data_IF_632966438100
#
_entry.id   IF_632966438100
#
_cell.length_a   1.000
_cell.length_b   1.000
_cell.length_c   1.000
_cell.angle_alpha   90.00
_cell.angle_beta   90.00
_cell.angle_gamma   90.00
#
_symmetry.space_group_name_H-M   'P 1'
#
loop_
_entity.id
_entity.type
_entity.pdbx_description
1 polymer ?
#
# COMPACT_ATOMS: atom_id res chain seq x y z
N UNK A 1 37.71 -76.67 -31.38
CA UNK A 1 37.21 -74.83 -31.60
C UNK A 1 36.33 -74.19 -30.93
N UNK A 2 36.81 -73.58 -30.29
CA UNK A 2 36.14 -72.78 -28.93
C UNK A 2 35.66 -71.63 -29.83
N UNK A 3 34.28 -71.34 -29.13
CA UNK A 3 34.20 -70.14 -29.96
C UNK A 3 33.68 -69.46 -28.38
N UNK A 4 33.85 -68.20 -27.91
CA UNK A 4 34.15 -67.46 -27.00
C UNK A 4 32.83 -66.33 -27.79
N UNK A 5 32.07 -66.40 -26.41
CA UNK A 5 30.94 -65.70 -26.43
C UNK A 5 31.34 -64.29 -25.35
N UNK A 6 31.11 -63.32 -26.14
CA UNK A 6 31.29 -62.13 -25.55
C UNK A 6 29.49 -61.51 -25.07
N UNK A 7 29.83 -61.34 -23.56
CA UNK A 7 28.76 -61.25 -23.36
C UNK A 7 28.95 -59.13 -23.21
N UNK A 8 28.22 -58.53 -23.84
CA UNK A 8 28.35 -56.79 -23.58
C UNK A 8 27.05 -56.41 -22.79
N UNK A 9 27.31 -56.37 -21.52
CA UNK A 9 26.68 -55.49 -20.64
C UNK A 9 26.52 -54.01 -20.67
N UNK A 10 25.37 -54.11 -21.40
CA UNK A 10 24.64 -52.64 -21.26
C UNK A 10 24.14 -51.65 -20.07
N UNK A 11 24.74 -51.08 -19.59
CA UNK A 11 24.65 -49.82 -18.33
C UNK A 11 24.10 -48.88 -18.57
N UNK A 12 22.61 -49.35 -18.39
CA UNK A 12 21.66 -48.01 -18.50
C UNK A 12 21.89 -47.10 -17.64
N UNK A 13 22.08 -46.19 -17.68
CA UNK A 13 22.51 -44.72 -17.24
C UNK A 13 20.96 -43.89 -16.72
N UNK A 14 20.67 -44.36 -16.17
CA UNK A 14 19.03 -43.42 -15.89
C UNK A 14 19.54 -42.00 -15.24
N UNK A 15 19.28 -40.81 -15.81
CA UNK A 15 18.75 -39.39 -16.21
C UNK A 15 17.79 -39.26 -14.99
N UNK A 16 17.88 -39.13 -13.90
CA UNK A 16 16.89 -38.65 -12.80
C UNK A 16 16.50 -36.96 -13.28
N UNK A 17 15.84 -36.82 -13.79
CA UNK A 17 15.23 -35.26 -14.06
C UNK A 17 14.37 -34.44 -12.80
N UNK A 18 15.59 -34.48 -12.00
CA UNK A 18 15.17 -33.58 -10.60
C UNK A 18 13.79 -32.51 -10.91
N UNK A 19 12.55 -32.77 -11.20
CA UNK A 19 11.29 -31.61 -11.52
C UNK A 19 11.66 -30.55 -10.35
N UNK A 20 12.40 -29.47 -10.22
CA UNK A 20 12.49 -28.58 -9.37
C UNK A 20 11.10 -28.18 -9.59
N UNK A 21 10.14 -28.24 -8.74
CA UNK A 21 8.98 -27.54 -8.43
C UNK A 21 9.03 -26.06 -8.28
N UNK A 22 9.28 -25.10 -9.23
CA UNK A 22 9.44 -23.90 -8.68
C UNK A 22 8.06 -23.93 -7.97
N UNK A 23 7.70 -23.62 -7.12
CA UNK A 23 6.68 -22.75 -6.41
C UNK A 23 6.38 -21.34 -6.89
N UNK A 24 5.52 -20.95 -7.50
CA UNK A 24 4.95 -19.83 -7.99
C UNK A 24 4.97 -18.73 -6.82
N UNK A 25 5.69 -17.84 -6.80
CA UNK A 25 5.69 -17.02 -5.54
C UNK A 25 4.35 -16.45 -5.75
N UNK A 26 3.33 -16.73 -4.73
CA UNK A 26 2.13 -16.03 -4.40
C UNK A 26 1.78 -14.53 -4.86
N UNK A 27 1.27 -14.27 -5.14
CA UNK A 27 1.02 -12.49 -5.43
C UNK A 27 0.91 -12.02 -4.20
N UNK A 28 2.36 -11.44 -3.96
CA UNK A 28 2.74 -10.41 -2.87
C UNK A 28 1.69 -9.46 -2.28
N UNK A 29 0.76 -8.80 -3.30
CA UNK A 29 -0.05 -7.42 -3.08
C UNK A 29 -0.97 -7.86 -1.64
N UNK A 30 -1.75 -8.83 -2.28
CA UNK A 30 -3.13 -9.46 -1.22
C UNK A 30 -2.65 -9.69 0.57
N UNK A 31 -1.35 -10.07 0.80
CA UNK A 31 -0.61 -10.72 1.79
C UNK A 31 -0.43 -8.99 2.28
N UNK A 32 0.60 -8.20 1.87
CA UNK A 32 0.38 -6.91 2.30
C UNK A 32 -0.68 -5.99 2.51
N UNK A 33 -1.58 -6.45 1.92
CA UNK A 33 -2.79 -5.13 2.03
C UNK A 33 -3.29 -5.84 3.10
N UNK A 34 -3.81 -7.21 3.61
CA UNK A 34 -4.21 -7.40 4.96
C UNK A 34 -3.32 -7.85 6.09
N UNK A 35 -2.43 -7.66 5.84
CA UNK A 35 -1.03 -7.65 7.34
C UNK A 35 -0.86 -6.27 7.51
N UNK A 36 -1.51 -5.68 6.38
CA UNK A 36 -1.54 -3.67 6.63
C UNK A 36 -2.22 -3.53 7.57
N UNK A 37 -3.62 -3.73 7.34
CA UNK A 37 -4.94 -3.76 7.97
C UNK A 37 -5.06 -4.19 9.42
N UNK A 38 -4.17 -5.71 9.83
CA UNK A 38 -4.06 -5.73 11.07
C UNK A 38 -2.87 -4.85 11.50
N UNK A 39 -1.93 -4.37 10.99
CA UNK A 39 -0.73 -3.71 12.04
C UNK A 39 -1.75 -2.17 12.17
N UNK A 40 -2.45 -1.87 11.24
CA UNK A 40 -2.90 -0.50 11.48
C UNK A 40 -4.00 -0.49 12.41
N UNK A 41 -5.48 -1.45 12.47
CA UNK A 41 -6.37 -1.46 13.15
C UNK A 41 -6.53 -2.12 14.38
N UNK A 42 -5.79 -3.49 13.88
CA UNK A 42 -5.61 -4.24 15.36
C UNK A 42 -4.65 -4.15 16.42
N UNK A 43 -3.41 -3.53 16.07
CA UNK A 43 -2.37 -2.98 16.46
C UNK A 43 -2.32 -1.71 17.28
N UNK A 44 -1.24 -1.32 18.70
CA UNK A 44 -1.45 0.12 19.18
C UNK A 44 -0.32 0.08 19.84
N UNK A 45 0.31 1.33 20.13
CA UNK A 45 2.09 1.34 20.65
C UNK A 45 2.66 1.20 19.87
N UNK A 46 3.58 0.53 20.81
CA UNK A 46 4.88 -0.08 20.22
C UNK A 46 4.48 -1.45 19.19
N UNK A 47 3.77 -2.24 19.64
CA UNK A 47 3.22 -3.71 18.78
C UNK A 47 2.91 -2.70 17.26
N UNK A 48 1.99 -1.95 17.22
CA UNK A 48 1.60 -1.01 15.89
C UNK A 48 3.11 -0.81 15.18
N UNK A 49 3.64 0.16 15.81
CA UNK A 49 5.31 0.52 15.40
C UNK A 49 6.11 -0.82 15.05
N UNK A 50 6.56 -1.73 15.47
CA UNK A 50 7.00 -2.91 15.31
C UNK A 50 6.02 -3.93 14.28
N UNK A 51 5.03 -3.95 14.08
CA UNK A 51 4.38 -4.59 13.29
C UNK A 51 4.83 -3.65 11.56
N UNK A 52 3.78 -2.66 11.78
CA UNK A 52 4.59 -1.76 10.44
C UNK A 52 6.00 -1.23 10.15
N UNK A 53 6.73 -1.76 10.93
CA UNK A 53 8.51 -1.72 10.52
C UNK A 53 8.60 -2.57 9.91
N UNK A 54 8.25 -3.94 10.36
CA UNK A 54 8.63 -5.51 9.55
C UNK A 54 7.69 -5.49 8.05
N UNK A 55 6.63 -4.91 8.64
CA UNK A 55 5.74 -5.22 6.83
C UNK A 55 6.36 -4.43 5.85
N UNK A 56 6.87 -2.97 6.19
CA UNK A 56 7.41 -2.15 5.58
C UNK A 56 8.75 -3.23 4.96
N UNK A 57 9.52 -3.26 5.42
CA UNK A 57 10.63 -4.38 4.70
C UNK A 57 10.29 -5.31 3.85
N UNK A 58 9.08 -5.91 4.24
CA UNK A 58 8.15 -7.29 3.40
C UNK A 58 8.01 -6.48 1.80
N UNK A 59 7.31 -5.57 1.90
CA UNK A 59 6.44 -4.42 1.17
C UNK A 59 7.75 -4.23 0.08
N UNK A 60 8.75 -3.59 0.54
CA UNK A 60 10.36 -2.77 -0.10
C UNK A 60 10.60 -4.04 -0.83
N UNK A 61 10.62 -5.42 -0.17
CA UNK A 61 11.52 -6.36 -0.92
C UNK A 61 10.58 -7.54 -2.05
N UNK A 62 9.58 -6.90 -1.83
CA UNK A 62 8.02 -7.45 -3.20
C UNK A 62 8.33 -6.15 -4.16
N UNK A 63 8.11 -5.47 -4.15
CA UNK A 63 8.22 -3.82 -4.79
C UNK A 63 9.76 -3.99 -5.94
N UNK A 64 10.86 -4.10 -4.96
CA UNK A 64 12.13 -4.32 -5.28
C UNK A 64 12.11 -5.63 -6.18
N UNK A 65 11.63 -6.52 -6.08
CA UNK A 65 11.92 -7.74 -6.98
C UNK A 65 10.98 -7.51 -8.24
N UNK A 66 9.74 -6.75 -8.17
CA UNK A 66 8.90 -6.26 -9.62
C UNK A 66 8.91 -4.93 -9.55
N UNK A 67 9.88 -4.73 -10.23
CA UNK A 67 9.79 -3.07 -9.99
C UNK A 67 9.11 -2.42 -10.90
N UNK A 68 8.66 -2.88 -11.93
CA UNK A 68 7.45 -2.28 -12.69
C UNK A 68 5.86 -2.81 -12.46
N UNK A 69 5.79 -3.34 -11.23
CA UNK A 69 4.80 -3.00 -10.65
C UNK A 69 4.02 -1.83 -9.73
N UNK A 70 3.24 -1.08 -10.49
CA UNK A 70 3.01 0.06 -9.86
C UNK A 70 2.23 0.02 -8.33
N UNK A 71 1.22 -0.99 -8.37
CA UNK A 71 0.72 -1.32 -7.49
C UNK A 71 1.17 -1.87 -5.85
N UNK A 72 2.34 -2.54 -6.47
CA UNK A 72 3.64 -3.20 -5.34
C UNK A 72 3.95 -2.04 -4.46
N UNK A 73 4.65 -1.23 -5.80
CA UNK A 73 5.72 0.33 -5.63
C UNK A 73 4.38 1.15 -4.53
N UNK A 74 3.13 1.52 -4.77
CA UNK A 74 2.33 2.17 -4.17
C UNK A 74 1.71 1.38 -2.75
N UNK A 75 1.76 0.06 -2.99
CA UNK A 75 1.08 -0.57 -0.83
C UNK A 75 2.71 -0.35 -0.21
N UNK A 76 4.05 -0.37 -0.89
CA UNK A 76 5.47 -0.01 -0.40
C UNK A 76 5.06 1.16 0.31
N UNK A 77 5.02 2.09 -0.30
CA UNK A 77 4.60 2.82 0.11
C UNK A 77 3.63 3.63 0.90
N UNK A 78 2.32 3.48 0.68
CA UNK A 78 1.16 2.96 1.91
C UNK A 78 1.99 2.54 3.43
N UNK A 79 2.57 0.97 3.48
CA UNK A 79 2.84 0.31 4.40
C UNK A 79 4.17 1.57 5.71
N UNK A 80 4.79 1.69 4.37
CA UNK A 80 6.02 3.16 4.67
C UNK A 80 5.55 4.47 5.67
N UNK A 81 4.66 4.69 5.17
CA UNK A 81 3.75 6.24 4.99
C UNK A 81 2.83 5.88 6.41
N UNK A 82 2.54 4.88 6.98
CA UNK A 82 1.53 4.57 7.96
C UNK A 82 2.52 4.01 8.95
N UNK A 83 3.50 3.74 8.65
CA UNK A 83 4.90 3.63 9.65
C UNK A 83 5.56 4.46 10.31
N UNK A 84 5.71 5.80 9.50
CA UNK A 84 6.33 6.87 9.47
C UNK A 84 5.03 7.73 10.63
N UNK A 85 3.70 7.57 10.55
CA UNK A 85 2.55 8.22 11.47
C UNK A 85 2.80 7.30 12.60
N UNK A 86 3.06 6.19 12.77
CA UNK A 86 3.13 5.37 13.98
C UNK A 86 4.31 5.36 14.88
N UNK A 87 5.79 6.35 14.20
CA UNK A 87 6.84 6.04 14.47
C UNK A 87 6.99 7.47 14.98
N UNK A 88 6.39 8.38 14.61
CA UNK A 88 5.74 10.19 14.98
C UNK A 88 7.86 10.52 14.64
N UNK A 89 7.79 12.20 15.04
CA UNK A 89 9.36 12.51 15.31
C UNK A 89 9.79 12.65 14.10
N UNK A 90 11.18 13.39 14.21
CA UNK A 90 12.07 13.50 12.92
C UNK A 90 12.34 12.58 12.24
N UNK A 91 12.18 11.19 12.68
CA UNK A 91 12.36 9.97 12.09
C UNK A 91 11.97 9.51 10.80
N UNK A 92 10.19 9.97 11.32
CA UNK A 92 9.30 9.92 10.29
C UNK A 92 9.62 10.72 8.90
N UNK A 93 10.52 11.91 8.80
CA UNK A 93 10.40 12.93 7.57
C UNK A 93 11.44 11.82 6.53
N UNK A 94 12.06 11.11 6.90
CA UNK A 94 12.99 10.43 6.08
C UNK A 94 12.09 9.44 5.30
N UNK A 95 10.88 8.21 6.01
CA UNK A 95 10.35 7.46 5.53
C UNK A 95 9.42 7.97 4.60
N UNK A 96 8.33 9.07 5.37
CA UNK A 96 7.95 10.06 4.40
C UNK A 96 7.75 10.45 2.53
N UNK A 97 9.46 10.85 3.16
CA UNK A 97 10.22 11.02 1.67
C UNK A 97 10.40 10.25 0.64
N UNK A 98 10.64 9.07 1.07
CA UNK A 98 11.01 7.69 0.41
C UNK A 98 9.66 7.33 -0.14
N UNK A 99 8.71 6.74 0.77
CA UNK A 99 6.93 7.25 0.37
C UNK A 99 6.93 7.65 -1.07
N UNK A 100 6.48 9.24 -0.75
CA UNK A 100 6.57 10.14 -1.75
C UNK A 100 7.13 9.69 -2.99
N UNK A 101 8.40 9.57 -3.02
CA UNK A 101 9.21 9.16 -4.04
C UNK A 101 8.53 7.94 -4.87
N UNK A 102 8.17 6.39 -4.63
CA UNK A 102 7.85 5.44 -4.65
C UNK A 102 6.08 6.10 -5.42
N UNK A 103 5.50 6.60 -4.94
CA UNK A 103 3.91 6.97 -4.86
C UNK A 103 4.16 7.76 -6.38
N UNK A 104 5.19 8.73 -6.54
CA UNK A 104 5.66 9.36 -7.70
C UNK A 104 6.29 8.42 -9.30
N UNK A 105 6.95 7.43 -8.42
CA UNK A 105 7.61 6.33 -9.59
C UNK A 105 5.99 5.70 -10.12
N UNK A 106 5.58 5.27 -8.87
CA UNK A 106 3.88 4.44 -9.48
C UNK A 106 3.32 5.12 -10.40
N UNK A 107 2.35 6.82 -10.23
CA UNK A 107 2.46 7.49 -11.19
C UNK A 107 2.85 7.48 -12.73
N UNK A 108 4.00 7.56 -12.33
CA UNK A 108 4.67 7.64 -13.96
C UNK A 108 4.64 6.12 -14.99
N UNK A 109 4.26 5.21 -14.27
CA UNK A 109 4.21 3.57 -14.18
C UNK A 109 2.59 3.86 -14.82
N UNK A 110 1.94 3.59 -14.05
CA UNK A 110 0.23 3.56 -14.35
C UNK A 110 -0.69 4.72 -13.32
N UNK A 111 -0.78 5.77 -13.14
CA UNK A 111 -1.68 6.72 -12.65
C UNK A 111 -2.82 6.08 -12.06
N UNK A 112 -3.76 5.16 -12.85
CA UNK A 112 -4.76 4.02 -12.46
C UNK A 112 -4.52 2.87 -11.93
N UNK A 113 -3.68 2.56 -11.42
CA UNK A 113 -3.31 1.07 -10.50
C UNK A 113 -3.94 1.48 -9.24
N UNK A 114 -4.91 0.39 -8.96
CA UNK A 114 -5.68 0.61 -7.90
C UNK A 114 -6.41 1.38 -7.49
N UNK A 115 -6.68 1.92 -8.42
CA UNK A 115 -8.15 3.04 -8.54
C UNK A 115 -7.61 4.53 -8.08
N UNK A 116 -6.75 4.67 -8.72
CA UNK A 116 -5.89 5.97 -7.92
C UNK A 116 -5.43 5.88 -6.99
N UNK A 117 -5.28 4.95 -6.61
CA UNK A 117 -4.51 5.33 -5.19
C UNK A 117 -3.63 5.96 -4.86
N UNK A 118 -2.68 5.97 -5.37
CA UNK A 118 -0.90 6.17 -5.68
C UNK A 118 -1.37 8.16 -5.60
N UNK A 119 -2.63 8.37 -6.11
CA UNK A 119 -3.11 10.17 -6.01
C UNK A 119 -3.59 10.57 -4.37
N UNK A 120 -4.52 9.20 -4.26
CA UNK A 120 -4.94 9.60 -2.47
C UNK A 120 -3.71 9.57 -2.09
N UNK A 121 -2.80 8.83 -1.64
CA UNK A 121 -1.86 8.66 -0.79
C UNK A 121 -0.81 9.60 -0.93
N UNK A 122 -0.56 10.14 -2.25
CA UNK A 122 0.69 11.40 -2.41
C UNK A 122 0.17 12.39 -1.77
N UNK A 123 -1.44 13.02 -1.98
CA UNK A 123 -2.28 13.70 -1.51
C UNK A 123 -2.41 13.91 -0.34
N UNK A 124 -2.42 12.90 0.50
CA UNK A 124 -2.18 12.75 1.60
C UNK A 124 -1.50 12.78 2.54
N UNK A 125 0.11 12.54 2.23
CA UNK A 125 1.20 12.92 2.21
C UNK A 125 1.28 14.29 2.50
N UNK A 126 1.02 15.08 0.94
CA UNK A 126 1.22 16.82 0.75
C UNK A 126 0.85 17.44 2.02
N UNK A 127 -0.57 16.72 2.80
CA UNK A 127 -1.28 17.85 3.60
C UNK A 127 -0.97 17.68 5.19
N UNK A 128 -0.54 15.90 5.69
CA UNK A 128 0.41 15.91 6.65
C UNK A 128 1.54 15.92 6.96
N UNK A 129 2.24 16.16 5.92
CA UNK A 129 3.26 16.55 6.33
C UNK A 129 3.63 17.37 6.90
N UNK A 130 4.38 18.65 7.13
CA UNK A 130 4.89 19.82 7.65
C UNK A 130 5.16 20.00 6.59
N UNK A 131 5.13 21.21 6.12
CA UNK A 131 5.38 22.69 4.64
C UNK A 131 7.46 22.81 5.08
N UNK A 132 7.77 23.42 4.31
CA UNK A 132 8.96 24.29 4.23
C UNK A 132 9.01 25.23 5.46
N UNK A 133 10.06 24.90 6.09
CA UNK A 133 11.61 24.59 6.12
C UNK A 133 11.79 23.06 6.15
N UNK A 134 10.88 21.87 7.00
CA UNK A 134 10.68 21.23 7.59
C UNK A 134 10.84 19.66 6.67
N UNK A 135 9.63 19.77 6.09
CA UNK A 135 9.10 18.80 5.23
C UNK A 135 8.59 19.26 3.95
N UNK A 136 7.89 18.91 3.01
CA UNK A 136 7.73 18.98 1.85
C UNK A 136 5.68 19.12 1.30
N UNK A 137 4.91 19.56 2.68
CA UNK A 137 3.83 19.81 2.99
C UNK A 137 3.50 20.67 2.31
N UNK A 138 2.34 20.57 1.34
CA UNK A 138 1.86 21.72 -0.12
C UNK A 138 0.11 21.65 0.16
N UNK A 139 -0.61 21.97 0.57
CA UNK A 139 -2.32 21.96 0.41
C UNK A 139 -2.63 22.44 -0.85
N UNK A 140 -2.30 22.93 -0.97
CA UNK A 140 -2.85 23.24 -3.27
C UNK A 140 -2.10 21.71 -3.79
N UNK A 141 -1.15 21.65 -3.47
CA UNK A 141 -1.04 20.10 -4.01
C UNK A 141 -1.59 18.82 -3.71
N UNK A 142 -1.73 18.68 -2.49
CA UNK A 142 -2.89 17.71 -1.72
C UNK A 142 -4.57 17.51 -2.13
N UNK A 143 -4.29 18.90 -2.27
CA UNK A 143 -6.03 19.41 -2.96
C UNK A 143 -6.17 18.61 -4.67
N UNK A 144 -5.34 19.05 -5.34
CA UNK A 144 -4.82 18.45 -6.77
C UNK A 144 -4.89 17.23 -6.86
N UNK A 145 -3.93 16.57 -6.23
CA UNK A 145 -4.14 15.37 -5.79
C UNK A 145 -5.12 14.83 -5.89
N UNK A 146 -5.81 14.85 -4.21
CA UNK A 146 -6.89 13.89 -3.85
C UNK A 146 -8.33 14.12 -5.25
N UNK A 147 -8.29 15.50 -5.74
CA UNK A 147 -9.50 15.51 -6.67
C UNK A 147 -9.27 14.55 -7.69
N UNK A 148 -7.89 14.71 -8.37
CA UNK A 148 -7.58 13.29 -9.25
C UNK A 148 -7.57 11.82 -8.66
N UNK A 149 -7.73 11.59 -7.30
CA UNK A 149 -8.05 10.26 -7.04
C UNK A 149 -10.21 10.25 -7.05
N UNK A 150 -10.37 11.24 -6.91
CA UNK A 150 -11.74 11.39 -6.74
C UNK A 150 -12.26 11.33 -8.66
N UNK A 151 -12.05 11.70 -9.20
CA UNK A 151 -12.01 11.57 -10.84
C UNK A 151 -11.76 10.28 -11.47
N UNK A 152 -10.93 9.89 -10.71
CA UNK A 152 -10.64 8.10 -10.89
C UNK A 152 -11.44 7.47 -10.52
N UNK A 153 -11.72 7.36 -9.14
CA UNK A 153 -12.62 6.43 -8.22
C UNK A 153 -13.62 7.50 -7.14
N UNK A 154 -14.96 7.79 -8.42
CA UNK A 154 -15.45 8.92 -7.12
C UNK A 154 -16.26 8.24 -6.16
N UNK A 155 -16.48 6.87 -5.85
CA UNK A 155 -17.87 6.32 -5.34
C UNK A 155 -16.69 5.67 -4.31
N UNK A 156 -15.43 5.59 -4.21
CA UNK A 156 -14.29 4.62 -3.23
C UNK A 156 -13.90 5.28 -2.00
N UNK A 157 -14.41 4.55 -0.80
CA UNK A 157 -14.01 4.76 0.20
C UNK A 157 -12.40 5.75 0.94
N UNK A 158 -11.45 5.49 0.30
CA UNK A 158 -10.68 5.98 0.80
C UNK A 158 -10.23 7.15 0.07
N UNK A 159 -10.26 7.68 -1.81
CA UNK A 159 -10.55 8.82 -2.21
C UNK A 159 -11.46 9.87 -1.20
N UNK A 160 -12.49 9.74 -0.71
CA UNK A 160 -13.68 10.54 -0.10
C UNK A 160 -13.30 10.65 0.94
N UNK A 161 -12.47 9.45 1.37
CA UNK A 161 -12.23 9.82 3.07
C UNK A 161 -10.95 10.56 3.07
N UNK A 162 -10.19 10.38 2.77
CA UNK A 162 -8.76 11.64 2.33
C UNK A 162 -9.12 12.63 2.06
N UNK A 163 -10.38 13.54 1.00
CA UNK A 163 -10.71 14.65 0.37
C UNK A 163 -11.09 15.29 1.57
N UNK A 164 -12.22 14.34 2.68
CA UNK A 164 -12.92 14.81 3.27
C UNK A 164 -12.27 14.79 4.98
N UNK A 165 -11.09 14.77 4.96
CA UNK A 165 -10.09 14.65 6.13
C UNK A 165 -9.46 15.55 5.41
N UNK A 166 -8.66 16.25 4.70
CA UNK A 166 -8.35 17.30 4.11
C UNK A 166 -9.27 18.56 4.18
N UNK A 167 -10.31 18.39 3.77
CA UNK A 167 -11.07 19.66 3.79
C UNK A 167 -12.06 19.90 5.30
N UNK A 168 -11.57 18.71 6.16
CA UNK A 168 -11.52 18.68 7.61
C UNK A 168 -10.40 19.76 8.23
N UNK A 169 -9.25 19.45 7.66
CA UNK A 169 -8.48 20.37 8.09
C UNK A 169 -8.25 21.46 7.84
N UNK A 170 -8.49 22.45 6.52
CA UNK A 170 -9.17 23.30 6.05
C UNK A 170 -9.86 23.93 6.38
N UNK A 171 -10.81 23.22 7.52
CA UNK A 171 -11.92 24.29 7.91
C UNK A 171 -12.92 24.57 7.37
N UNK A 172 -13.38 23.72 6.37
CA UNK A 172 -13.90 23.92 5.43
C UNK A 172 -15.27 22.42 5.56
N UNK A 173 -15.79 22.69 6.41
CA UNK A 173 -16.55 21.61 7.56
C UNK A 173 -18.03 20.71 7.15
N UNK A 174 -18.85 21.62 6.04
CA UNK A 174 -19.99 21.70 5.06
C UNK A 174 -19.44 20.53 4.35
N UNK A 175 -18.34 20.71 3.35
CA UNK A 175 -17.96 19.75 2.14
C UNK A 175 -17.65 18.63 2.70
N UNK A 176 -16.39 19.06 3.82
CA UNK A 176 -15.93 17.76 4.93
C UNK A 176 -17.42 16.41 4.95
N UNK A 177 -18.07 16.75 5.50
CA UNK A 177 -19.72 16.36 6.26
C UNK A 177 -19.80 15.71 4.64
N UNK A 178 -19.86 16.40 3.65
CA UNK A 178 -20.43 15.76 2.55
C UNK A 178 -19.28 14.59 1.92
N UNK A 179 -18.31 14.56 1.68
CA UNK A 179 -17.45 13.15 1.65
C UNK A 179 -17.05 12.28 2.09
N UNK A 180 -17.50 13.04 3.51
CA UNK A 180 -17.12 11.70 5.16
C UNK A 180 -18.27 10.64 5.10
N UNK A 181 -19.35 11.50 4.56
CA UNK A 181 -20.82 10.68 4.36
C UNK A 181 -20.97 9.73 2.85
N UNK A 182 -20.30 10.36 1.90
CA UNK A 182 -19.65 9.55 0.91
C UNK A 182 -19.46 7.90 0.98
N UNK A 183 -17.78 8.67 1.95
CA UNK A 183 -17.33 7.64 2.21
C UNK A 183 -17.33 6.81 2.91
N UNK A 184 -18.39 6.98 3.96
CA UNK A 184 -18.96 6.03 5.01
C UNK A 184 -20.17 5.27 4.31
N UNK A 185 -21.07 5.66 3.61
CA UNK A 185 -21.68 4.93 2.45
C UNK A 185 -21.02 4.49 1.12
N UNK A 186 -19.66 4.06 1.12
CA UNK A 186 -18.91 3.09 -0.13
C UNK A 186 -19.21 1.96 0.18
N UNK A 187 -18.91 0.75 -0.90
CA UNK A 187 -19.62 -0.51 -0.69
C UNK A 187 -18.73 -0.77 -0.56
N UNK A 188 -18.22 -2.54 0.35
CA UNK A 188 -17.58 -3.14 0.92
C UNK A 188 -16.54 -3.43 -0.15
N UNK A 189 -15.27 -3.80 -0.14
CA UNK A 189 -14.62 -4.22 -0.79
C UNK A 189 -14.38 -5.68 -0.30
N UNK A 190 -14.28 -6.84 -1.51
CA UNK A 190 -13.83 -8.24 -1.29
C UNK A 190 -12.62 -8.47 -0.64
N UNK A 191 -12.31 -9.39 0.86
CA UNK A 191 -11.01 -9.56 1.06
C UNK A 191 -10.25 -8.15 1.68
N UNK A 192 -10.84 -6.98 1.86
CA UNK A 192 -10.94 -6.05 2.97
C UNK A 192 -11.42 -5.64 3.95
N UNK A 193 -12.25 -6.57 4.31
CA UNK A 193 -12.91 -6.86 5.55
C UNK A 193 -12.41 -5.78 6.92
N UNK A 194 -11.38 -6.03 7.44
CA UNK A 194 -10.91 -5.28 8.41
C UNK A 194 -10.25 -3.41 8.28
N UNK A 195 -10.08 -3.61 6.82
CA UNK A 195 -9.14 -2.59 6.32
C UNK A 195 -10.77 -1.46 6.22
N UNK A 196 -11.74 -1.81 5.87
CA UNK A 196 -12.36 -1.55 5.66
C UNK A 196 -13.94 -0.98 6.96
N UNK A 197 -13.62 -1.90 7.83
CA UNK A 197 -14.40 -1.50 9.03
C UNK A 197 -13.37 -0.33 10.41
N UNK A 198 -12.19 -0.88 9.53
CA UNK A 198 -11.12 0.64 10.40
C UNK A 198 -11.12 1.49 9.73
N UNK A 199 -11.28 1.78 8.62
CA UNK A 199 -11.84 2.93 7.84
C UNK A 199 -12.69 3.25 8.46
N UNK A 200 -14.10 2.68 8.44
CA UNK A 200 -15.06 3.36 9.05
C UNK A 200 -15.50 4.01 10.35
N UNK A 201 -14.55 3.52 11.20
CA UNK A 201 -14.40 4.09 12.30
C UNK A 201 -13.38 5.33 12.44
N UNK A 202 -12.70 5.69 11.45
CA UNK A 202 -11.66 6.52 11.20
C UNK A 202 -12.69 7.81 10.47
N UNK A 203 -13.49 7.25 9.83
CA UNK A 203 -14.52 8.32 9.26
C UNK A 203 -15.66 8.98 10.34
N UNK A 204 -16.32 7.77 11.01
CA UNK A 204 -17.22 8.43 12.19
C UNK A 204 -16.51 9.27 12.99
N UNK A 205 -15.05 8.93 13.50
CA UNK A 205 -14.37 9.68 14.47
C UNK A 205 -14.05 11.22 13.60
N UNK A 206 -14.00 11.08 11.93
CA UNK A 206 -14.20 12.66 11.98
C UNK A 206 -15.37 13.56 11.79
N UNK A 207 -16.41 12.82 11.43
CA UNK A 207 -17.81 13.38 11.34
C UNK A 207 -17.93 13.87 12.83
N UNK A 208 -17.44 13.15 13.92
CA UNK A 208 -18.19 13.43 15.41
C UNK A 208 -17.22 14.65 15.47
N UNK A 209 -16.24 15.39 14.91
CA UNK A 209 -15.76 16.78 15.05
C UNK A 209 -16.38 17.95 14.25
N UNK A 210 -17.44 17.62 13.67
CA UNK A 210 -17.96 18.10 12.44
C UNK A 210 -18.78 19.35 13.15
#
# INVERSE_FOLDING_TARGET
MNFFRQSVTSCAIAILLGASSVMAAGDALVPIQQQWAVCQYQQSGKAKESCLETLSTQAEAASAKEPFRADLLIWSAIVKSTWAGAKGGLGALGLVKEAKAKLELALKQDPKALDGSAYTSLGSLYYQVPGWPVGFGDDEKAEQLLKQALAINPDGIDPNFFYGDFLLDQGRKAEAKTYLDKALAAPARPGREVADEGRRMEIRDRLAKL
#
